data_IF_100395751704
#
_entry.id   IF_100395751704
#
_cell.length_a   1.000
_cell.length_b   1.000
_cell.length_c   1.000
_cell.angle_alpha   90.00
_cell.angle_beta   90.00
_cell.angle_gamma   90.00
#
_symmetry.space_group_name_H-M   'P 1'
#
loop_
_entity.id
_entity.type
_entity.pdbx_description
1 polymer ?
#
# COMPACT_ATOMS: atom_id res chain seq x y z
N UNK A 1 22.55 48.48 23.75
CA UNK A 1 23.31 47.22 23.35
C UNK A 1 24.41 47.27 22.37
N UNK A 2 25.33 47.12 22.06
CA UNK A 2 26.04 47.15 20.77
C UNK A 2 25.59 45.96 18.78
N UNK A 3 25.06 47.08 18.16
CA UNK A 3 24.48 46.36 17.05
C UNK A 3 25.45 45.46 16.41
N UNK A 4 26.91 45.42 16.84
CA UNK A 4 27.51 43.94 16.21
C UNK A 4 27.23 43.29 17.05
N UNK A 5 27.05 43.37 18.06
CA UNK A 5 26.52 41.82 19.33
C UNK A 5 25.25 41.42 18.75
N UNK A 6 24.22 42.21 18.74
CA UNK A 6 23.14 41.81 18.05
C UNK A 6 23.33 41.26 16.54
N UNK A 7 23.80 41.34 15.67
CA UNK A 7 24.24 40.99 14.65
C UNK A 7 24.50 39.65 14.48
N UNK A 8 25.56 39.50 15.70
CA UNK A 8 26.21 38.28 15.53
C UNK A 8 25.64 37.37 16.39
N UNK A 9 24.42 37.63 17.94
CA UNK A 9 23.45 36.95 18.39
C UNK A 9 23.05 36.07 17.42
N UNK A 10 22.24 37.05 16.29
CA UNK A 10 20.70 36.81 15.78
C UNK A 10 21.60 36.21 14.53
N UNK A 11 22.78 36.50 14.08
CA UNK A 11 23.32 35.13 12.80
C UNK A 11 23.86 33.45 13.25
N UNK A 12 24.08 34.06 14.55
CA UNK A 12 24.28 32.62 15.54
C UNK A 12 23.07 31.58 15.73
N UNK A 13 21.63 32.35 16.61
CA UNK A 13 20.46 31.17 16.49
C UNK A 13 19.95 30.76 15.26
N UNK A 14 20.18 31.86 14.04
CA UNK A 14 19.84 31.46 12.79
C UNK A 14 20.30 30.29 12.62
N UNK A 15 21.96 30.24 12.23
CA UNK A 15 22.55 28.99 12.16
C UNK A 15 22.01 27.84 12.26
N UNK A 16 21.85 28.22 14.37
CA UNK A 16 21.63 27.16 14.65
C UNK A 16 20.49 26.20 14.51
N UNK A 17 19.46 27.14 13.85
CA UNK A 17 18.24 26.87 13.91
C UNK A 17 18.10 26.33 12.24
N UNK A 18 19.27 26.51 11.59
CA UNK A 18 19.42 25.79 9.83
C UNK A 18 20.02 24.54 10.26
N UNK A 19 21.15 24.77 11.05
CA UNK A 19 21.78 23.20 11.60
C UNK A 19 20.61 21.93 12.53
N UNK A 20 19.74 22.50 13.33
CA UNK A 20 18.82 22.14 13.35
C UNK A 20 17.56 21.44 12.64
N UNK A 21 17.27 22.02 11.83
CA UNK A 21 16.23 21.89 10.53
C UNK A 21 17.20 20.62 10.05
N UNK A 22 18.27 20.84 9.43
CA UNK A 22 19.49 19.74 8.51
C UNK A 22 19.58 18.49 9.29
N UNK A 23 19.68 18.36 10.66
CA UNK A 23 19.67 16.78 11.17
C UNK A 23 18.31 16.51 11.89
N UNK A 24 17.11 17.40 11.52
CA UNK A 24 15.70 17.17 11.49
C UNK A 24 15.33 16.18 10.00
N UNK A 25 15.83 16.92 8.85
CA UNK A 25 15.36 16.31 7.51
C UNK A 25 16.29 15.09 7.53
N UNK A 26 17.57 14.93 8.05
CA UNK A 26 18.41 14.00 8.20
C UNK A 26 18.08 13.06 8.61
N UNK A 27 17.82 12.82 10.15
CA UNK A 27 17.05 11.87 10.65
C UNK A 27 15.78 11.60 10.02
N UNK A 28 14.69 12.14 9.52
CA UNK A 28 13.02 11.79 8.48
C UNK A 28 14.60 11.09 7.68
N UNK A 29 15.50 11.18 6.76
CA UNK A 29 15.74 10.32 5.19
C UNK A 29 16.25 9.30 6.09
N UNK A 30 17.30 9.53 7.52
CA UNK A 30 17.97 7.95 7.69
C UNK A 30 16.44 6.77 8.23
N UNK A 31 15.26 7.58 8.52
CA UNK A 31 14.22 6.55 9.10
C UNK A 31 13.54 5.97 8.31
N UNK A 32 13.05 6.85 7.18
CA UNK A 32 12.82 6.53 5.75
C UNK A 32 13.65 5.37 5.42
N UNK A 33 14.58 5.41 5.15
CA UNK A 33 15.53 4.57 4.38
C UNK A 33 15.52 3.04 5.26
N UNK A 34 15.86 3.18 6.59
CA UNK A 34 15.42 1.87 7.36
C UNK A 34 14.24 1.64 7.03
N UNK A 35 12.97 2.28 7.24
CA UNK A 35 11.77 1.91 6.90
C UNK A 35 11.23 0.74 5.56
N UNK A 36 12.00 1.85 4.53
CA UNK A 36 11.80 1.47 3.21
C UNK A 36 12.67 -0.60 3.25
N UNK A 37 13.52 0.17 3.66
CA UNK A 37 14.58 -1.49 3.78
C UNK A 37 13.71 -2.54 4.58
N UNK A 38 13.33 -2.22 5.78
CA UNK A 38 12.50 -3.46 6.17
C UNK A 38 10.94 -3.52 5.39
N UNK A 39 10.40 -2.55 4.56
CA UNK A 39 9.26 -3.12 3.65
C UNK A 39 9.43 -4.24 2.68
N UNK A 40 10.93 -3.46 1.99
CA UNK A 40 11.68 -4.18 0.93
C UNK A 40 11.81 -5.94 1.09
N UNK A 41 12.33 -6.10 2.43
CA UNK A 41 12.43 -7.10 3.10
C UNK A 41 11.34 -8.12 3.00
N UNK A 42 10.01 -7.64 4.11
CA UNK A 42 9.08 -8.76 4.15
C UNK A 42 7.90 -8.76 3.35
N UNK A 43 8.39 -7.92 1.88
CA UNK A 43 7.68 -7.94 0.98
C UNK A 43 8.39 -8.47 -0.45
N UNK A 44 9.99 -8.44 0.12
CA UNK A 44 10.58 -9.42 -1.44
C UNK A 44 9.79 -11.07 -1.71
N UNK A 45 9.76 -11.13 -2.67
CA UNK A 45 9.41 -12.36 -3.62
C UNK A 45 10.18 -12.65 -4.34
N UNK A 46 10.38 -14.11 -5.08
CA UNK A 46 11.59 -14.51 -5.05
C UNK A 46 11.42 -14.24 -6.94
N UNK A 47 12.53 -14.97 -7.97
CA UNK A 47 12.66 -14.58 -8.85
C UNK A 47 12.01 -15.52 -9.73
N UNK A 48 11.16 -16.86 -8.84
CA UNK A 48 10.19 -17.91 -9.79
C UNK A 48 8.54 -17.36 -9.22
N UNK A 49 8.67 -16.55 -8.30
CA UNK A 49 7.77 -15.86 -7.60
C UNK A 49 6.77 -14.52 -8.73
N UNK A 50 5.93 -14.09 -8.04
CA UNK A 50 5.05 -12.80 -8.63
C UNK A 50 4.96 -12.20 -7.86
N UNK A 51 4.75 -10.55 -7.80
CA UNK A 51 4.18 -9.47 -7.37
C UNK A 51 3.81 -8.45 -8.36
N UNK A 52 2.32 -8.30 -8.40
CA UNK A 52 1.74 -7.60 -9.28
C UNK A 52 0.74 -6.81 -8.45
N UNK A 53 0.56 -5.47 -9.23
CA UNK A 53 -0.77 -4.76 -8.98
C UNK A 53 -1.58 -4.29 -10.10
N UNK A 54 -2.94 -5.07 -10.44
CA UNK A 54 -3.24 -4.93 -12.22
C UNK A 54 -4.83 -4.57 -11.95
N UNK A 55 -5.10 -3.81 -12.75
CA UNK A 55 -6.26 -3.06 -13.10
C UNK A 55 -6.85 -4.74 -14.33
N UNK A 56 -7.91 -5.40 -13.88
CA UNK A 56 -8.76 -5.98 -14.69
C UNK A 56 -10.29 -5.62 -14.92
N UNK A 57 -10.82 -5.46 -16.32
CA UNK A 57 -12.33 -5.15 -16.88
C UNK A 57 -12.85 -6.54 -15.93
N UNK A 58 -14.15 -6.44 -15.31
CA UNK A 58 -14.61 -7.50 -14.90
C UNK A 58 -16.25 -6.93 -14.79
N UNK A 59 -16.84 -7.27 -15.45
CA UNK A 59 -18.66 -6.87 -15.71
C UNK A 59 -18.96 -5.94 -15.66
N UNK A 60 -18.20 -5.28 -17.13
CA UNK A 60 -18.31 -4.03 -17.75
C UNK A 60 -17.43 -2.65 -16.79
N UNK A 61 -16.64 -3.04 -15.54
CA UNK A 61 -16.53 -1.94 -14.11
C UNK A 61 -14.42 -2.20 -14.47
N UNK A 62 -13.83 -1.22 -14.32
CA UNK A 62 -12.31 -1.75 -13.69
C UNK A 62 -12.07 -1.96 -12.47
N UNK A 63 -11.83 -2.92 -12.27
CA UNK A 63 -11.85 -3.48 -10.42
C UNK A 63 -10.11 -4.17 -10.80
N UNK A 64 -9.76 -3.78 -9.20
CA UNK A 64 -7.79 -4.03 -8.85
C UNK A 64 -7.76 -5.22 -8.20
N UNK A 65 -6.84 -6.16 -9.01
CA UNK A 65 -6.30 -7.42 -8.09
C UNK A 65 -4.55 -7.22 -7.84
N UNK A 66 -4.25 -7.57 -6.40
CA UNK A 66 -2.91 -7.60 -6.24
C UNK A 66 -2.48 -9.50 -5.92
N UNK A 67 -1.70 -9.67 -7.20
CA UNK A 67 -1.17 -11.03 -6.99
C UNK A 67 0.19 -10.96 -6.37
N UNK A 68 0.25 -11.60 -5.47
CA UNK A 68 1.67 -12.24 -4.36
C UNK A 68 1.87 -13.82 -4.39
N UNK A 69 2.78 -14.49 -4.69
CA UNK A 69 2.90 -15.72 -4.78
C UNK A 69 5.26 -15.68 -4.51
N UNK A 70 5.50 -16.75 -3.79
CA UNK A 70 6.90 -17.07 -4.17
C UNK A 70 7.20 -17.73 -4.77
N UNK A 71 6.43 -18.65 -6.04
CA UNK A 71 6.32 -19.29 -7.27
C UNK A 71 5.03 -19.12 -7.76
N UNK A 72 5.31 -19.13 -8.88
CA UNK A 72 4.19 -19.09 -9.78
C UNK A 72 2.92 -20.16 -10.03
N UNK A 73 3.92 -21.60 -9.84
CA UNK A 73 3.31 -22.64 -9.92
C UNK A 73 2.38 -23.16 -8.76
N UNK A 74 2.44 -22.11 -7.87
CA UNK A 74 1.46 -22.85 -6.56
C UNK A 74 0.34 -22.95 -7.32
N UNK A 75 -0.58 -22.82 -6.38
CA UNK A 75 -2.45 -23.26 -6.26
C UNK A 75 -2.57 -21.89 -5.65
N UNK A 76 -4.11 -21.31 -6.79
CA UNK A 76 -4.02 -19.64 -6.68
C UNK A 76 -5.28 -20.23 -5.34
N UNK A 77 -5.14 -18.99 -4.23
CA UNK A 77 -5.46 -18.78 -3.32
C UNK A 77 -6.59 -17.28 -4.25
N UNK A 78 -7.97 -17.36 -4.41
CA UNK A 78 -8.63 -15.82 -3.90
C UNK A 78 -8.92 -15.51 -3.02
N UNK A 79 -8.14 -14.42 -2.39
CA UNK A 79 -9.06 -13.66 -1.26
C UNK A 79 -9.87 -12.28 -1.64
N UNK A 80 -10.82 -12.83 -0.94
CA UNK A 80 -12.22 -12.23 -1.12
C UNK A 80 -12.60 -11.16 0.56
N UNK A 81 -12.15 -9.92 0.50
CA UNK A 81 -12.72 -8.80 1.54
C UNK A 81 -14.34 -9.61 2.03
N UNK A 82 -14.54 -8.64 3.58
CA UNK A 82 -15.62 -8.87 3.77
C UNK A 82 -16.34 -7.22 3.23
N UNK A 83 -17.62 -6.86 3.48
CA UNK A 83 -18.76 -6.00 3.00
C UNK A 83 -19.17 -5.50 4.12
N UNK A 84 -19.95 -3.80 3.70
CA UNK A 84 -19.58 -3.38 2.04
C UNK A 84 -18.97 -2.33 1.86
N UNK A 85 -17.92 -1.99 0.60
CA UNK A 85 -16.91 -1.36 0.58
C UNK A 85 -15.73 -1.18 1.30
N UNK A 86 -15.42 -2.29 2.29
CA UNK A 86 -14.15 -2.47 2.67
C UNK A 86 -13.21 -3.24 1.77
N UNK A 87 -11.94 -2.83 1.86
CA UNK A 87 -10.71 -3.56 1.26
C UNK A 87 -9.49 -3.79 2.49
N UNK A 88 -9.05 -5.31 1.82
CA UNK A 88 -8.07 -5.38 2.84
C UNK A 88 -6.85 -5.64 2.18
N UNK A 89 -6.47 -5.37 1.05
CA UNK A 89 -5.65 -5.31 0.38
C UNK A 89 -4.44 -4.47 0.80
N UNK A 90 -4.59 -3.40 1.85
CA UNK A 90 -3.61 -2.78 2.36
C UNK A 90 -2.66 -3.78 3.58
N UNK A 91 -3.48 -4.70 4.12
CA UNK A 91 -2.97 -5.93 4.90
C UNK A 91 -2.04 -6.75 4.34
N UNK A 92 -1.83 -6.88 2.89
CA UNK A 92 -1.56 -7.92 2.21
C UNK A 92 -0.06 -8.44 2.57
N UNK A 93 0.63 -7.53 3.48
CA UNK A 93 1.95 -7.28 3.39
C UNK A 93 2.47 -8.52 4.93
N UNK A 94 1.49 -7.92 5.51
CA UNK A 94 1.37 -8.54 6.98
C UNK A 94 0.55 -9.96 6.85
N UNK A 95 -0.40 -10.28 6.66
CA UNK A 95 -1.29 -11.55 6.41
C UNK A 95 -0.75 -12.24 5.70
N UNK A 96 -0.37 -11.89 4.42
CA UNK A 96 0.32 -13.18 3.36
C UNK A 96 2.07 -13.39 3.43
N UNK A 97 2.43 -12.77 4.75
CA UNK A 97 3.64 -13.31 4.66
C UNK A 97 4.32 -14.70 5.07
N UNK A 98 3.70 -15.60 5.29
CA UNK A 98 3.65 -17.04 5.16
C UNK A 98 2.61 -17.46 4.34
N UNK A 99 1.74 -17.10 3.73
CA UNK A 99 0.83 -18.02 2.64
C UNK A 99 1.04 -17.61 1.02
N UNK A 100 2.11 -17.00 1.15
CA UNK A 100 2.65 -16.73 -0.25
C UNK A 100 3.62 -17.65 -0.32
N UNK A 101 4.18 -18.40 0.57
CA UNK A 101 5.17 -19.51 0.37
C UNK A 101 4.31 -20.42 -0.91
N UNK A 102 3.24 -20.88 -0.21
CA UNK A 102 2.39 -22.45 -0.70
C UNK A 102 1.62 -22.22 -1.94
N UNK A 103 1.33 -20.46 -1.88
CA UNK A 103 -0.04 -20.12 -2.93
C UNK A 103 0.64 -18.75 -3.26
N UNK A 104 -0.35 -19.02 -4.47
CA UNK A 104 -0.15 -17.80 -5.33
C UNK A 104 -1.58 -16.97 -4.98
N UNK A 105 -1.13 -15.67 -3.58
CA UNK A 105 -2.26 -15.06 -3.47
C UNK A 105 -3.25 -14.26 -4.55
N UNK A 106 -4.82 -14.00 -4.53
CA UNK A 106 -5.16 -13.30 -5.26
C UNK A 106 -5.61 -12.27 -4.63
N UNK A 107 -5.72 -11.03 -4.06
CA UNK A 107 -6.33 -10.64 -3.42
C UNK A 107 -7.11 -9.77 -4.48
N UNK A 108 -8.66 -9.15 -4.50
CA UNK A 108 -9.18 -8.59 -5.17
C UNK A 108 -10.35 -7.85 -4.30
N UNK A 109 -9.90 -6.15 -4.80
CA UNK A 109 -10.68 -5.25 -4.31
C UNK A 109 -12.34 -5.56 -5.18
N UNK A 110 -13.54 -5.47 -5.02
CA UNK A 110 -14.68 -5.57 -5.25
C UNK A 110 -14.98 -4.27 -5.85
N UNK A 111 -15.65 -4.43 -6.71
CA UNK A 111 -16.56 -3.02 -7.33
C UNK A 111 -16.81 -2.17 -6.34
N UNK A 112 -16.72 -1.03 -6.30
CA UNK A 112 -16.89 0.39 -5.22
C UNK A 112 -16.53 -0.12 -3.97
N UNK A 113 -15.03 -0.61 -3.80
CA UNK A 113 -13.75 -1.08 -2.58
C UNK A 113 -12.50 -0.83 -3.22
N UNK A 114 -11.92 -0.07 -2.01
CA UNK A 114 -10.57 -0.15 -2.35
C UNK A 114 -10.32 0.55 -3.61
N UNK A 115 -9.19 0.38 -4.02
CA UNK A 115 -8.82 0.89 -5.80
C UNK A 115 -9.49 0.44 -6.57
N UNK A 116 -10.51 -0.12 -6.79
CA UNK A 116 -12.04 -0.43 -7.60
C UNK A 116 -12.86 0.17 -7.13
N UNK A 117 -13.07 1.47 -6.68
CA UNK A 117 -13.45 2.44 -6.22
C UNK A 117 -13.94 3.61 -6.99
N UNK A 118 -15.06 3.77 -7.81
CA UNK A 118 -15.12 4.82 -8.45
C UNK A 118 -16.54 5.54 -8.61
N UNK A 119 -16.21 6.91 -8.32
CA UNK A 119 -17.88 7.42 -7.88
C UNK A 119 -18.87 7.46 -9.15
N UNK A 120 -18.30 7.22 -9.83
CA UNK A 120 -19.14 7.21 -11.84
C UNK A 120 -19.24 5.29 -11.50
N UNK A 121 -19.29 4.59 -10.44
CA UNK A 121 -20.18 3.26 -10.90
C UNK A 121 -21.71 3.44 -10.62
N UNK A 122 -22.51 2.73 -11.98
CA UNK A 122 -23.98 2.62 -11.65
C UNK A 122 -24.36 1.85 -10.24
N UNK A 123 -25.22 1.91 -9.47
CA UNK A 123 -25.16 1.81 -8.34
C UNK A 123 -25.70 0.04 -8.60
N UNK A 124 -26.52 -0.12 -9.93
CA UNK A 124 -27.44 -1.41 -10.10
C UNK A 124 -25.83 -2.36 -9.79
N UNK A 125 -24.61 -1.78 -10.37
CA UNK A 125 -23.30 -3.35 -10.78
C UNK A 125 -23.08 -3.47 -9.57
N UNK A 126 -23.11 -2.93 -8.29
CA UNK A 126 -22.78 -2.86 -7.08
C UNK A 126 -23.49 -4.47 -6.25
N UNK A 127 -24.38 -4.63 -6.88
CA UNK A 127 -25.11 -5.97 -6.26
C UNK A 127 -24.57 -7.16 -6.22
N UNK A 128 -23.98 -7.76 -5.80
CA UNK A 128 -23.61 -9.41 -5.41
C UNK A 128 -24.97 -10.19 -5.70
N UNK A 129 -25.48 -10.67 -6.65
CA UNK A 129 -26.74 -11.04 -7.07
C UNK A 129 -26.42 -12.57 -7.18
N UNK A 130 -26.14 -13.53 -6.24
CA UNK A 130 -25.44 -15.12 -6.25
C UNK A 130 -27.15 -15.24 -7.10
N UNK A 131 -26.70 -15.35 -8.67
CA UNK A 131 -27.96 -16.44 -8.92
C UNK A 131 -27.92 -17.74 -8.86
N UNK A 132 -28.86 -18.09 -8.16
CA UNK A 132 -29.30 -19.68 -7.70
C UNK A 132 -29.58 -19.94 -6.28
N UNK A 133 -29.36 -18.97 -5.15
CA UNK A 133 -29.92 -18.66 -3.87
C UNK A 133 -31.31 -17.87 -3.77
N UNK A 134 -32.41 -18.88 -3.23
CA UNK A 134 -33.78 -18.20 -3.31
C UNK A 134 -33.76 -17.37 -1.95
N UNK A 135 -33.98 -15.62 -2.47
CA UNK A 135 -34.33 -14.87 -1.20
C UNK A 135 -35.63 -15.41 -0.66
#
# INVERSE_FOLDING_TARGET
>A
MNLKKVLWISGKTFLGFTLLLMIFFFVLAVFKMIRDRQVEKETAVSTEGISSLESVRIGGVDQWILIRGQKRDNPILLYIHGGPGATDMFLSRKIDKEIIKDFVVVHWDQRGAGKSFSPFIARKSISLVIHGVPT
#
